data_IF_334426951503
#
_entry.id   IF_334426951503
#
_cell.length_a   1.000
_cell.length_b   1.000
_cell.length_c   1.000
_cell.angle_alpha   90.00
_cell.angle_beta   90.00
_cell.angle_gamma   90.00
#
_symmetry.space_group_name_H-M   'P 1'
#
loop_
_entity.id
_entity.type
_entity.pdbx_description
1 polymer ?
#
# COMPACT_ATOMS: atom_id res chain seq x y z
N UNK A 1 -4.38 -2.62 -10.38
CA UNK A 1 -4.63 -1.60 -9.71
C UNK A 1 -5.85 -1.14 -9.34
N UNK A 2 -6.12 -0.77 -8.02
CA UNK A 2 -7.23 -0.79 -7.58
C UNK A 2 -7.46 0.77 -7.86
N UNK A 3 -9.05 0.82 -7.87
CA UNK A 3 -9.55 2.25 -7.72
C UNK A 3 -8.84 3.25 -6.37
N UNK A 4 -9.46 2.34 -5.46
CA UNK A 4 -9.24 2.98 -3.94
C UNK A 4 -8.02 2.97 -3.52
N UNK A 5 -6.94 3.73 -3.05
CA UNK A 5 -6.39 3.84 -1.85
C UNK A 5 -6.19 2.84 -0.67
N UNK A 6 -5.65 2.06 -0.81
CA UNK A 6 -5.32 0.99 0.43
C UNK A 6 -4.86 1.72 2.01
N UNK A 7 -4.07 2.86 1.73
CA UNK A 7 -3.69 3.25 2.94
C UNK A 7 -3.28 4.73 2.23
N UNK A 8 -4.09 5.77 3.52
CA UNK A 8 -3.81 7.16 3.32
C UNK A 8 -3.29 7.96 4.17
N UNK A 9 -2.63 8.91 4.49
CA UNK A 9 -2.49 9.76 5.69
C UNK A 9 -3.41 10.23 6.60
N UNK A 10 -3.82 9.93 7.79
CA UNK A 10 -5.06 10.20 9.11
C UNK A 10 -4.02 9.98 10.08
N UNK A 11 -3.22 9.91 10.46
CA UNK A 11 -2.49 9.79 11.40
C UNK A 11 -1.47 11.19 11.73
N UNK A 12 -1.45 11.92 12.50
CA UNK A 12 -0.38 13.16 12.89
C UNK A 12 0.72 12.89 12.24
N UNK A 13 1.50 11.46 12.76
CA UNK A 13 2.96 11.06 12.58
C UNK A 13 3.19 10.88 10.85
N UNK A 14 2.00 10.29 10.07
CA UNK A 14 1.42 10.48 8.75
C UNK A 14 1.43 11.99 8.01
N UNK A 15 0.76 12.72 8.62
CA UNK A 15 0.48 14.15 8.21
C UNK A 15 1.77 15.36 8.76
N UNK A 16 2.03 14.95 9.73
CA UNK A 16 2.79 15.76 10.21
C UNK A 16 4.51 15.51 10.13
N UNK A 17 5.18 15.60 9.38
CA UNK A 17 7.20 15.41 8.83
C UNK A 17 8.18 16.66 8.35
N UNK A 18 9.18 16.05 7.93
CA UNK A 18 9.93 16.51 6.82
C UNK A 18 9.09 16.82 5.59
N UNK A 19 8.57 15.51 5.45
CA UNK A 19 7.35 15.94 3.79
C UNK A 19 6.11 15.55 4.73
N UNK A 20 5.48 16.82 4.73
CA UNK A 20 3.60 16.36 4.75
C UNK A 20 2.95 15.39 4.05
N UNK A 21 1.84 14.58 4.94
CA UNK A 21 1.05 13.68 3.99
C UNK A 21 1.58 12.65 3.45
N UNK A 22 2.59 11.86 3.60
CA UNK A 22 3.06 10.73 3.32
C UNK A 22 3.04 9.42 3.53
N UNK A 23 2.48 8.75 3.16
CA UNK A 23 2.75 7.00 3.51
C UNK A 23 3.12 6.58 1.92
N UNK A 24 4.25 5.98 2.45
CA UNK A 24 5.04 5.62 1.23
C UNK A 24 5.56 3.96 1.74
N UNK A 25 5.25 3.14 1.54
CA UNK A 25 5.49 1.84 1.59
C UNK A 25 6.73 1.32 1.20
N UNK A 26 7.38 0.56 1.91
CA UNK A 26 8.91 0.51 1.41
C UNK A 26 9.62 -1.18 1.32
N UNK A 27 8.83 -2.08 2.74
CA UNK A 27 8.98 -3.02 2.75
C UNK A 27 7.86 -3.95 3.12
N UNK A 28 7.95 -5.22 3.23
CA UNK A 28 7.01 -6.16 3.53
C UNK A 28 7.66 -7.55 3.99
N UNK A 29 7.02 -7.97 4.64
CA UNK A 29 6.96 -9.23 5.48
C UNK A 29 5.68 -9.78 5.16
N UNK A 30 5.79 -11.47 4.93
CA UNK A 30 4.37 -12.05 5.22
C UNK A 30 4.94 -13.74 5.36
N UNK A 31 3.61 -14.18 5.97
CA UNK A 31 3.92 -15.58 5.83
C UNK A 31 3.23 -16.27 5.55
N UNK A 32 3.22 -17.54 4.47
CA UNK A 32 2.61 -18.04 3.36
C UNK A 32 1.47 -18.78 4.39
N UNK A 33 1.83 -19.22 5.07
CA UNK A 33 1.06 -20.26 6.56
C UNK A 33 -0.25 -19.62 6.24
N UNK A 34 0.14 -18.22 7.43
CA UNK A 34 -1.27 -17.82 7.81
C UNK A 34 -1.92 -16.52 7.22
N UNK A 35 -1.04 -16.60 5.78
CA UNK A 35 -1.33 -15.13 4.65
C UNK A 35 -1.56 -14.44 5.66
N UNK A 36 -0.56 -14.22 6.58
CA UNK A 36 -0.84 -12.35 7.16
C UNK A 36 0.42 -11.56 6.80
N UNK A 37 0.50 -10.62 6.55
CA UNK A 37 1.26 -9.73 5.38
C UNK A 37 1.35 -8.53 6.79
N UNK A 38 3.23 -8.12 6.82
CA UNK A 38 3.19 -6.61 7.76
C UNK A 38 3.78 -5.65 6.48
N UNK A 39 3.53 -4.66 6.66
CA UNK A 39 4.17 -3.56 5.83
C UNK A 39 4.19 -2.35 6.55
N UNK A 40 5.66 -2.54 6.50
CA UNK A 40 6.57 -1.30 7.06
C UNK A 40 6.76 0.07 5.84
N UNK A 41 6.33 1.18 6.16
CA UNK A 41 6.11 2.26 5.20
C UNK A 41 6.44 3.49 6.02
N UNK A 42 7.24 4.67 5.18
CA UNK A 42 7.87 5.80 5.55
C UNK A 42 6.50 6.67 5.50
N UNK A 43 6.53 7.35 6.86
CA UNK A 43 5.36 8.02 7.18
C UNK A 43 6.31 9.42 7.53
N UNK A 44 5.64 10.42 6.94
CA UNK A 44 5.70 12.15 6.26
C UNK A 44 7.36 11.91 6.18
N UNK A 45 7.54 11.26 5.74
CA UNK A 45 9.65 11.18 5.40
C UNK A 45 10.11 11.41 6.63
N UNK A 46 9.80 10.81 7.61
CA UNK A 46 10.25 11.36 9.46
C UNK A 46 10.21 9.96 10.32
N UNK A 47 8.68 9.25 10.30
CA UNK A 47 8.96 7.83 10.76
C UNK A 47 8.67 6.89 9.92
N UNK A 48 8.99 5.61 10.51
CA UNK A 48 8.48 4.09 9.84
C UNK A 48 7.38 3.66 10.82
N UNK A 49 6.67 3.80 9.71
CA UNK A 49 4.90 3.30 10.72
C UNK A 49 4.82 1.57 10.42
N UNK A 50 4.01 0.76 10.66
CA UNK A 50 3.89 -0.80 10.82
C UNK A 50 2.54 -0.64 10.58
N UNK A 51 1.88 -1.29 9.21
CA UNK A 51 0.58 -1.86 8.90
C UNK A 51 0.33 -3.71 8.54
N UNK A 52 -1.00 -3.79 9.19
CA UNK A 52 -1.21 -4.95 9.20
C UNK A 52 -2.52 -5.57 7.83
N UNK A 53 -2.52 -6.50 7.29
CA UNK A 53 -3.28 -7.04 6.43
C UNK A 53 -3.16 -8.61 6.67
N UNK A 54 -4.08 -9.03 5.56
CA UNK A 54 -4.23 -10.80 5.13
C UNK A 54 -4.38 -10.41 3.53
N UNK A 55 -3.44 -11.54 2.82
CA UNK A 55 -3.36 -12.02 1.74
C UNK A 55 -4.37 -12.06 0.95
N UNK A 56 -5.46 -13.05 1.39
CA UNK A 56 -6.55 -12.98 1.24
C UNK A 56 -7.79 -12.65 0.59
N UNK A 57 -7.35 -11.04 1.92
CA UNK A 57 -8.48 -10.11 1.66
C UNK A 57 -8.30 -9.20 1.09
N UNK A 58 -6.48 -8.80 0.87
CA UNK A 58 -6.21 -7.18 0.15
C UNK A 58 -6.30 -7.81 -1.48
N UNK A 59 -6.05 -9.27 -1.63
CA UNK A 59 -6.86 -9.61 -2.95
C UNK A 59 -7.76 -10.03 -3.27
N UNK A 60 -9.15 -10.27 -3.02
CA UNK A 60 -10.18 -10.40 -3.06
C UNK A 60 -10.56 -8.47 -3.74
N UNK A 61 -10.00 -7.94 -2.41
CA UNK A 61 -10.58 -6.46 -2.31
C UNK A 61 -10.50 -5.70 -3.34
N UNK A 62 -8.83 -5.88 -3.91
CA UNK A 62 -8.11 -5.43 -5.29
C UNK A 62 -8.80 -5.85 -6.48
N UNK A 63 -9.11 -6.76 -6.30
CA UNK A 63 -10.00 -7.53 -7.37
C UNK A 63 -11.46 -7.03 -7.95
N UNK A 64 -12.23 -6.92 -6.63
CA UNK A 64 -13.31 -6.02 -6.62
C UNK A 64 -13.54 -5.11 -7.28
N UNK A 65 -12.09 -4.08 -6.67
CA UNK A 65 -12.00 -2.61 -7.37
C UNK A 65 -11.23 -2.36 -8.37
N UNK A 66 -10.87 -3.68 -8.94
CA UNK A 66 -9.90 -3.65 -9.74
C UNK A 66 -10.48 -2.27 -11.49
N UNK A 67 -9.64 -1.60 -11.84
CA UNK A 67 -10.04 -0.35 -12.61
C UNK A 67 -9.01 -0.84 -13.70
N UNK A 68 -7.92 -1.67 -13.59
CA UNK A 68 -6.90 -2.30 -14.60
C UNK A 68 -7.92 -2.00 -16.36
N UNK A 69 -7.08 -1.20 -16.88
CA UNK A 69 -7.49 -1.40 -18.33
C UNK A 69 -6.62 -2.12 -19.74
N UNK A 70 -6.90 -1.86 -20.52
CA UNK A 70 -5.75 -2.49 -22.07
C UNK A 70 -4.86 -1.78 -21.72
N UNK A 71 -4.23 -0.38 -21.86
CA UNK A 71 -3.32 0.58 -21.77
C UNK A 71 -2.13 -0.30 -20.14
N UNK A 72 -2.46 -0.55 -19.03
CA UNK A 72 -2.35 -0.84 -18.34
C UNK A 72 -1.50 -2.06 -18.20
N UNK A 73 -1.68 -3.02 -19.73
CA UNK A 73 -0.71 -4.26 -19.89
C UNK A 73 -0.13 -3.82 -21.47
N UNK A 74 0.20 -3.09 -21.62
CA UNK A 74 1.02 -2.31 -22.55
C UNK A 74 2.41 -3.06 -22.34
N UNK A 75 3.25 -3.16 -23.02
CA UNK A 75 4.95 -3.33 -22.79
C UNK A 75 5.10 -1.66 -22.88
N UNK A 76 5.76 -1.31 -21.91
CA UNK A 76 6.01 -0.15 -21.78
C UNK A 76 7.50 0.49 -22.37
N UNK A 77 7.43 0.46 -23.73
CA UNK A 77 8.40 0.79 -24.89
C UNK A 77 7.86 2.18 -24.51
N UNK A 78 8.25 3.29 -24.52
CA UNK A 78 8.21 5.05 -24.72
C UNK A 78 9.80 5.51 -24.02
#
# INVERSE_FOLDING_TARGET
>A
RCENFLLTPEEWYEERGFVPNVCFPCATLHDSESGRIAIYYGAADTYVGLAFTYLDEIVAYIKEHSVVTEMDTEIGIR
#
